data_IF_622659515924
#
_entry.id   IF_622659515924
#
_cell.length_a   1.000
_cell.length_b   1.000
_cell.length_c   1.000
_cell.angle_alpha   90.00
_cell.angle_beta   90.00
_cell.angle_gamma   90.00
#
_symmetry.space_group_name_H-M   'P 1'
#
loop_
_entity.id
_entity.type
_entity.pdbx_description
1 polymer ?
#
# COMPACT_ATOMS: atom_id res chain seq x y z
N UNK A 1 -1.63 -18.60 -3.24
CA UNK A 1 -2.86 -19.05 -4.52
C UNK A 1 -2.87 -17.15 -5.31
N UNK A 2 -2.67 -16.27 -4.54
CA UNK A 2 -3.18 -14.98 -4.92
C UNK A 2 -1.76 -14.62 -6.15
N UNK A 3 -1.00 -14.95 -5.93
CA UNK A 3 0.74 -14.42 -7.08
C UNK A 3 0.31 -14.89 -8.27
N UNK A 4 0.13 -16.29 -8.40
CA UNK A 4 -0.71 -16.50 -10.38
C UNK A 4 -1.30 -15.55 -10.73
N UNK A 5 -2.14 -14.78 -10.59
CA UNK A 5 -3.19 -14.35 -10.90
C UNK A 5 -3.34 -12.92 -11.63
N UNK A 6 -2.29 -11.86 -10.92
CA UNK A 6 -1.65 -10.57 -11.12
C UNK A 6 -0.19 -10.30 -10.45
N UNK A 7 0.63 -9.76 -11.72
CA UNK A 7 1.68 -9.15 -11.40
C UNK A 7 1.68 -7.88 -10.43
N UNK A 8 1.05 -7.16 -10.29
CA UNK A 8 0.89 -5.85 -9.42
C UNK A 8 0.11 -6.08 -8.45
N UNK A 9 -0.77 -7.22 -8.17
CA UNK A 9 -1.83 -8.07 -6.75
C UNK A 9 -0.49 -8.37 -5.99
N UNK A 10 0.49 -9.48 -6.65
CA UNK A 10 1.56 -10.18 -5.90
C UNK A 10 2.63 -9.22 -5.34
N UNK A 11 3.10 -8.13 -6.23
CA UNK A 11 4.14 -7.09 -5.80
C UNK A 11 3.60 -6.80 -4.78
N UNK A 12 2.31 -5.86 -4.60
CA UNK A 12 1.54 -5.24 -3.31
C UNK A 12 1.41 -6.13 -2.06
N UNK A 13 0.76 -7.77 -2.50
CA UNK A 13 1.26 -8.15 -1.06
C UNK A 13 2.00 -8.93 -0.69
N UNK A 14 3.29 -9.24 -1.54
CA UNK A 14 4.59 -9.03 -1.07
C UNK A 14 4.71 -8.19 -0.07
N UNK A 15 4.84 -6.44 -0.46
CA UNK A 15 5.08 -5.40 0.25
C UNK A 15 4.29 -5.04 1.18
N UNK A 16 2.96 -5.80 1.70
CA UNK A 16 1.72 -5.40 2.75
C UNK A 16 2.78 -6.29 3.61
N UNK A 17 2.77 -7.85 3.25
CA UNK A 17 3.09 -9.15 4.17
C UNK A 17 4.69 -8.48 5.38
N UNK A 18 5.73 -7.83 4.04
CA UNK A 18 7.11 -7.31 4.47
C UNK A 18 6.65 -5.86 5.38
N UNK A 19 5.42 -4.85 5.36
CA UNK A 19 5.89 -4.16 6.30
C UNK A 19 4.66 -5.09 7.61
N UNK A 20 3.81 -5.96 7.49
CA UNK A 20 3.20 -6.53 8.57
C UNK A 20 4.41 -7.12 9.39
N UNK A 21 5.55 -7.87 8.43
CA UNK A 21 6.57 -8.30 9.45
C UNK A 21 7.20 -7.67 9.91
N UNK A 22 8.09 -5.82 9.47
CA UNK A 22 8.26 -5.70 9.97
C UNK A 22 7.74 -4.56 11.73
N UNK A 23 6.11 -4.63 11.63
CA UNK A 23 5.70 -4.33 12.55
C UNK A 23 5.46 -5.76 13.74
N UNK A 24 5.22 -6.76 13.39
CA UNK A 24 5.52 -8.18 13.94
C UNK A 24 6.82 -7.78 15.02
N UNK A 25 8.31 -7.73 14.21
CA UNK A 25 9.16 -8.11 14.33
C UNK A 25 9.06 -7.06 15.33
N UNK A 26 8.81 -5.67 15.37
CA UNK A 26 8.68 -5.01 16.63
C UNK A 26 7.64 -4.97 17.93
N UNK A 27 6.70 -5.38 17.58
CA UNK A 27 5.45 -5.22 18.52
C UNK A 27 5.54 -6.82 18.82
N UNK A 28 5.30 -8.09 18.32
CA UNK A 28 5.09 -9.36 18.83
C UNK A 28 5.78 -10.75 17.95
N UNK A 29 7.07 -10.42 18.73
CA UNK A 29 8.40 -11.70 18.29
C UNK A 29 7.53 -13.03 17.61
N UNK A 30 6.25 -13.47 18.61
CA UNK A 30 5.74 -14.51 18.62
C UNK A 30 5.00 -14.62 17.36
N UNK A 31 4.24 -13.37 16.52
CA UNK A 31 3.32 -13.82 15.41
C UNK A 31 4.06 -13.42 14.52
N UNK A 32 5.53 -12.72 14.50
CA UNK A 32 6.65 -12.87 13.59
C UNK A 32 7.16 -14.50 13.09
N UNK A 33 7.02 -15.09 14.36
CA UNK A 33 7.83 -16.72 13.44
C UNK A 33 5.98 -17.58 13.02
N UNK A 34 5.41 -16.89 13.32
CA UNK A 34 3.73 -17.71 12.60
C UNK A 34 3.84 -17.40 10.79
N UNK A 35 4.14 -15.71 10.65
CA UNK A 35 3.81 -15.53 9.38
C UNK A 35 5.00 -15.12 8.48
N UNK A 36 6.08 -15.22 8.72
CA UNK A 36 7.44 -15.06 7.80
C UNK A 36 7.22 -16.51 6.70
N UNK A 37 6.87 -17.58 7.17
CA UNK A 37 6.38 -18.60 5.87
C UNK A 37 5.59 -18.15 4.95
N UNK A 38 4.55 -17.53 5.24
CA UNK A 38 3.84 -16.35 4.51
C UNK A 38 4.46 -16.08 3.34
N UNK A 39 5.40 -14.93 3.52
CA UNK A 39 6.22 -13.56 3.24
C UNK A 39 6.89 -14.24 2.51
N UNK A 40 7.62 -15.70 2.70
CA UNK A 40 8.46 -16.46 1.85
C UNK A 40 8.22 -17.23 0.38
N UNK A 41 6.97 -17.73 1.13
CA UNK A 41 6.14 -18.21 -0.17
C UNK A 41 5.52 -17.06 -0.93
N UNK A 42 5.24 -16.01 -0.45
CA UNK A 42 4.46 -15.13 -1.50
C UNK A 42 5.80 -14.54 -2.31
N UNK A 43 7.49 -14.39 -1.55
CA UNK A 43 8.35 -13.75 -2.37
C UNK A 43 8.62 -14.65 -3.73
N UNK A 44 8.51 -16.10 -3.19
CA UNK A 44 8.52 -16.82 -4.26
C UNK A 44 8.01 -16.57 -5.26
N UNK A 45 6.37 -16.60 -4.95
CA UNK A 45 5.51 -16.30 -6.14
C UNK A 45 5.98 -15.07 -6.88
N UNK A 46 6.50 -13.98 -6.20
CA UNK A 46 6.31 -13.13 -7.19
C UNK A 46 7.67 -13.41 -8.06
N UNK A 47 9.18 -13.87 -7.84
CA UNK A 47 10.21 -14.17 -8.14
C UNK A 47 9.75 -15.04 -9.48
N UNK A 48 8.98 -16.56 -9.21
CA UNK A 48 8.48 -17.45 -9.98
C UNK A 48 7.39 -15.77 -11.17
N UNK A 49 6.89 -14.82 -10.98
CA UNK A 49 5.92 -14.10 -12.02
C UNK A 49 6.91 -13.18 -12.47
N UNK A 50 8.20 -12.64 -11.92
CA UNK A 50 9.02 -12.11 -12.54
C UNK A 50 9.60 -12.85 -13.92
N UNK A 51 10.33 -13.81 -13.59
CA UNK A 51 11.25 -15.05 -14.46
C UNK A 51 10.30 -15.34 -15.53
N UNK A 52 8.88 -15.51 -15.15
CA UNK A 52 7.75 -16.25 -16.53
C UNK A 52 8.27 -15.41 -17.97
N UNK A 53 8.08 -16.19 -18.63
CA UNK A 53 8.37 -16.14 -20.52
C UNK A 53 7.49 -14.85 -20.81
N UNK A 54 6.29 -14.90 -19.87
CA UNK A 54 5.18 -13.87 -20.35
C UNK A 54 5.62 -12.26 -20.12
N UNK A 55 6.48 -12.35 -18.31
CA UNK A 55 7.17 -11.29 -18.59
C UNK A 55 8.00 -10.56 -19.56
N UNK A 56 9.13 -11.57 -19.62
CA UNK A 56 10.00 -11.60 -20.39
C UNK A 56 9.87 -11.27 -21.87
N UNK A 57 8.78 -11.50 -22.45
CA UNK A 57 8.06 -11.35 -23.72
C UNK A 57 7.06 -9.57 -23.60
N UNK A 58 6.66 -9.43 -22.65
CA UNK A 58 6.23 -7.63 -22.44
C UNK A 58 7.81 -6.90 -22.15
N UNK A 59 8.74 -7.10 -21.45
CA UNK A 59 10.18 -6.63 -21.33
C UNK A 59 10.79 -6.23 -22.59
N UNK A 60 10.69 -6.96 -23.44
CA UNK A 60 11.31 -7.12 -24.36
C UNK A 60 10.39 -6.14 -25.87
N UNK A 61 9.32 -5.67 -25.38
CA UNK A 61 8.48 -4.61 -26.72
C UNK A 61 8.34 -5.45 -27.25
N UNK A 62 7.44 -6.83 -27.38
CA UNK A 62 6.26 -7.11 -28.28
C UNK A 62 4.92 -6.91 -28.46
N UNK A 63 4.56 -5.98 -26.86
CA UNK A 63 3.36 -5.65 -26.91
C UNK A 63 2.97 -3.92 -26.96
N UNK A 64 3.69 -3.58 -27.99
CA UNK A 64 3.46 -2.20 -27.87
C UNK A 64 4.59 -1.17 -27.64
N UNK A 65 5.58 -1.50 -27.52
CA UNK A 65 7.12 -0.41 -27.87
C UNK A 65 7.01 1.04 -26.97
N UNK A 66 6.73 0.35 -25.46
CA UNK A 66 7.69 1.35 -24.18
C UNK A 66 8.56 0.33 -23.63
N UNK A 67 9.26 0.83 -23.63
CA UNK A 67 10.54 0.99 -22.73
C UNK A 67 10.27 0.53 -21.25
N UNK A 68 10.96 -0.63 -21.15
CA UNK A 68 10.99 -1.05 -19.70
C UNK A 68 12.06 -0.30 -18.72
N UNK A 69 11.51 -0.02 -17.28
CA UNK A 69 12.61 0.42 -16.73
C UNK A 69 12.97 -0.17 -15.67
N UNK A 70 14.93 -0.10 -15.43
CA UNK A 70 15.32 -0.93 -14.81
C UNK A 70 14.33 -1.18 -13.13
N UNK A 71 14.49 -2.03 -12.68
CA UNK A 71 13.82 -2.23 -11.23
C UNK A 71 13.53 -1.08 -10.26
N UNK A 72 14.90 -0.81 -10.08
CA UNK A 72 14.87 0.86 -9.01
C UNK A 72 14.51 1.86 -9.61
N UNK A 73 14.63 2.31 -10.79
CA UNK A 73 14.01 3.21 -11.86
C UNK A 73 12.42 3.20 -11.73
N UNK A 74 11.86 1.82 -12.14
CA UNK A 74 10.06 1.54 -11.86
C UNK A 74 9.77 1.75 -10.19
N UNK A 75 10.31 1.77 -9.37
CA UNK A 75 10.14 1.69 -7.87
C UNK A 75 10.24 3.27 -7.29
N UNK A 76 11.16 3.96 -7.97
CA UNK A 76 11.18 5.65 -7.86
C UNK A 76 10.10 6.50 -8.36
N UNK A 77 10.16 5.77 -9.77
CA UNK A 77 8.72 5.98 -10.25
C UNK A 77 7.61 5.87 -9.81
N UNK A 78 7.20 5.13 -9.24
CA UNK A 78 6.03 4.59 -8.64
C UNK A 78 5.73 5.36 -7.51
N UNK A 79 6.85 6.00 -6.55
CA UNK A 79 6.84 6.60 -5.87
C UNK A 79 6.37 7.87 -5.69
N UNK A 80 6.77 8.50 -6.92
CA UNK A 80 7.20 10.19 -7.71
C UNK A 80 5.66 9.93 -7.58
N UNK A 81 4.90 9.08 -8.76
CA UNK A 81 3.75 8.66 -9.30
C UNK A 81 2.53 9.13 -8.56
N UNK A 82 2.91 8.03 -7.55
CA UNK A 82 1.49 7.90 -6.70
C UNK A 82 1.31 8.76 -5.67
N UNK A 83 2.58 10.07 -5.25
CA UNK A 83 2.37 11.15 -4.71
C UNK A 83 1.93 12.48 -6.00
N UNK A 84 1.91 11.98 -6.87
CA UNK A 84 1.30 13.33 -7.51
C UNK A 84 0.31 12.91 -8.09
N UNK A 85 -0.20 11.52 -7.89
CA UNK A 85 -1.78 11.02 -8.05
C UNK A 85 -2.37 11.52 -7.08
N UNK A 86 -1.98 11.23 -5.58
CA UNK A 86 -2.42 11.65 -4.16
C UNK A 86 -2.78 13.54 -4.36
N UNK A 87 -1.94 14.06 -4.80
CA UNK A 87 -2.39 15.46 -4.81
C UNK A 87 -3.48 16.06 -5.92
N UNK A 88 -3.31 15.03 -7.20
CA UNK A 88 -4.72 15.49 -8.29
C UNK A 88 -5.22 14.68 -8.07
N UNK A 89 -6.18 13.32 -7.23
CA UNK A 89 -7.20 13.22 -6.64
C UNK A 89 -7.58 13.17 -5.65
N UNK A 90 -6.80 14.20 -4.68
CA UNK A 90 -7.47 14.73 -3.53
C UNK A 90 -8.14 16.19 -3.58
N UNK A 91 -9.54 16.17 -4.02
CA UNK A 91 -10.31 17.18 -4.83
C UNK A 91 -11.05 17.54 -3.62
N UNK A 92 -11.67 18.69 -3.56
CA UNK A 92 -12.65 19.46 -2.20
C UNK A 92 -13.89 18.12 -1.81
N UNK A 93 -14.63 17.20 -3.23
CA UNK A 93 -15.36 16.54 -2.78
C UNK A 93 -14.65 15.39 -2.18
N UNK A 94 -13.45 14.82 -1.87
CA UNK A 94 -12.71 13.53 -0.88
C UNK A 94 -12.15 13.84 -0.08
N UNK A 95 -12.46 15.79 -0.06
CA UNK A 95 -11.82 16.16 1.77
C UNK A 95 -13.35 16.42 2.35
N UNK A 96 -14.03 16.85 1.35
CA UNK A 96 -15.55 17.34 2.22
C UNK A 96 -16.08 15.51 2.95
N UNK A 97 -15.67 14.23 2.58
CA UNK A 97 -16.38 12.98 2.45
C UNK A 97 -15.45 12.65 3.49
N UNK A 98 -13.80 12.66 3.60
CA UNK A 98 -13.69 12.33 4.77
C UNK A 98 -13.49 12.69 6.35
N UNK A 99 -13.70 14.46 5.91
CA UNK A 99 -14.45 15.16 7.06
C UNK A 99 -15.65 14.98 7.75
N UNK A 100 -16.38 14.47 6.52
CA UNK A 100 -18.12 13.39 7.15
C UNK A 100 -17.55 12.47 8.15
N UNK A 101 -16.51 12.04 7.83
CA UNK A 101 -16.23 10.57 8.21
C UNK A 101 -15.68 10.17 9.72
N UNK A 102 -15.04 11.49 9.78
CA UNK A 102 -14.25 11.79 11.23
C UNK A 102 -15.16 11.45 12.38
N UNK A 103 -16.46 11.62 12.82
CA UNK A 103 -16.73 11.72 13.87
C UNK A 103 -17.73 10.23 13.88
N UNK A 104 -17.64 9.36 12.61
CA UNK A 104 -17.62 7.98 13.06
C UNK A 104 -16.22 7.37 13.65
N UNK A 105 -15.09 7.78 13.00
CA UNK A 105 -14.28 7.17 13.43
C UNK A 105 -13.83 7.58 14.76
N UNK A 106 -14.29 8.20 14.89
CA UNK A 106 -13.93 9.13 16.20
C UNK A 106 -14.69 8.07 17.99
N UNK A 107 -15.64 8.28 17.28
CA UNK A 107 -16.41 7.04 17.87
C UNK A 107 -16.15 5.42 17.96
N UNK A 108 -15.60 5.09 16.74
CA UNK A 108 -15.34 3.45 17.08
C UNK A 108 -14.01 3.70 17.49
N UNK A 109 -13.38 4.58 17.32
CA UNK A 109 -11.84 4.45 17.77
C UNK A 109 -11.90 4.55 19.40
N UNK A 110 -12.76 5.30 19.96
CA UNK A 110 -12.97 5.71 21.23
C UNK A 110 -13.12 4.16 22.20
N UNK A 111 -14.06 3.62 21.32
CA UNK A 111 -14.52 1.75 21.78
C UNK A 111 -13.07 0.49 21.80
N UNK A 112 -12.32 1.05 20.77
CA UNK A 112 -11.02 -0.24 20.53
C UNK A 112 -10.18 0.17 21.88
N UNK A 113 -9.53 -0.76 22.42
CA UNK A 113 -8.35 -1.16 22.98
C UNK A 113 -7.01 -1.29 22.48
N UNK A 114 -6.92 -0.49 21.42
CA UNK A 114 -5.93 -0.82 20.47
C UNK A 114 -4.97 1.01 20.77
N UNK A 115 -3.93 1.08 21.37
CA UNK A 115 -2.63 1.92 21.47
C UNK A 115 -1.81 2.39 19.62
N UNK A 116 -2.49 3.59 19.62
CA UNK A 116 -2.00 3.81 18.00
C UNK A 116 -1.06 4.95 18.27
N UNK A 117 -0.08 3.61 18.50
CA UNK A 117 1.49 4.32 18.51
C UNK A 117 2.23 4.58 17.24
N UNK A 118 2.83 5.87 16.92
CA UNK A 118 4.08 6.15 15.66
C UNK A 118 2.92 6.48 13.73
N UNK A 119 2.32 7.08 14.50
CA UNK A 119 0.64 7.51 13.15
C UNK A 119 2.10 7.54 11.69
N UNK A 120 3.31 8.71 11.71
CA UNK A 120 4.02 8.66 10.88
C UNK A 120 4.58 7.51 10.08
N UNK A 121 5.23 6.15 10.74
CA UNK A 121 5.11 5.13 10.45
C UNK A 121 4.42 4.54 9.67
N UNK A 122 2.75 4.35 10.35
CA UNK A 122 1.65 3.49 9.69
C UNK A 122 1.40 4.36 8.35
N UNK A 123 1.51 5.78 8.35
CA UNK A 123 1.21 6.45 7.33
C UNK A 123 2.58 6.28 6.28
N UNK A 124 3.47 6.04 6.08
CA UNK A 124 4.88 5.33 5.76
C UNK A 124 4.81 4.35 4.80
N UNK A 125 4.57 3.55 5.64
CA UNK A 125 4.80 1.92 5.33
C UNK A 125 3.20 1.70 4.63
N UNK A 126 2.04 2.28 4.61
CA UNK A 126 0.79 2.14 3.76
C UNK A 126 1.07 2.97 2.85
N UNK A 127 1.70 4.25 2.35
CA UNK A 127 2.09 4.59 1.26
C UNK A 127 3.01 3.76 0.23
N UNK A 128 4.07 2.92 1.06
CA UNK A 128 4.45 2.15 0.39
C UNK A 128 4.03 0.96 -0.03
N UNK A 129 2.85 0.53 0.53
CA UNK A 129 1.94 -0.55 0.02
C UNK A 129 1.35 -0.21 -1.28
N UNK A 130 0.67 1.01 -0.98
CA UNK A 130 -0.05 2.27 -2.19
C UNK A 130 0.58 2.03 -3.12
N UNK A 131 1.99 2.43 -2.79
CA UNK A 131 2.52 2.73 -4.15
C UNK A 131 3.32 1.23 -5.25
N UNK A 132 3.08 0.32 -4.30
CA UNK A 132 3.79 -0.88 -4.57
C UNK A 132 2.94 -1.43 -5.74
N UNK A 133 1.49 -0.47 -5.75
CA UNK A 133 0.30 -1.17 -7.03
C UNK A 133 0.84 -0.66 -8.10
N UNK A 134 1.42 0.29 -8.45
CA UNK A 134 2.47 1.03 -9.82
C UNK A 134 3.80 0.90 -9.98
N UNK A 135 4.55 -0.15 -9.48
CA UNK A 135 5.52 -0.70 -9.48
C UNK A 135 5.60 -1.31 -10.60
N UNK A 136 4.76 -2.40 -10.54
CA UNK A 136 4.56 -3.89 -11.40
C UNK A 136 4.84 -3.31 -12.87
N UNK A 137 3.55 -2.04 -13.11
CA UNK A 137 3.21 -2.15 -14.07
C UNK A 137 4.30 -1.00 -14.85
N UNK A 138 4.56 0.27 -13.94
CA UNK A 138 5.72 1.08 -14.71
C UNK A 138 6.99 -0.05 -14.61
N UNK A 139 7.36 -1.03 -14.21
CA UNK A 139 8.69 -1.83 -14.55
C UNK A 139 8.64 -2.43 -15.70
N UNK A 140 7.14 -3.24 -16.20
CA UNK A 140 6.60 -3.94 -17.46
C UNK A 140 6.24 -2.63 -18.58
N UNK A 141 5.64 -2.01 -18.21
CA UNK A 141 4.88 -1.36 -19.57
C UNK A 141 5.44 0.29 -19.24
N UNK A 142 6.26 0.49 -18.30
CA UNK A 142 6.73 2.20 -18.29
C UNK A 142 5.80 2.92 -17.52
N UNK A 143 4.28 2.72 -17.79
CA UNK A 143 3.76 3.84 -17.66
C UNK A 143 2.76 3.27 -16.10
N UNK A 144 1.72 4.04 -15.39
CA UNK A 144 1.33 3.34 -14.24
C UNK A 144 -0.22 2.84 -14.96
N UNK A 145 -0.08 2.38 -16.07
CA UNK A 145 -1.01 1.37 -16.37
C UNK A 145 -3.11 2.55 -16.86
N UNK A 146 -3.29 2.01 -17.87
CA UNK A 146 -4.44 2.89 -18.09
C UNK A 146 -6.04 1.76 -17.89
N UNK A 147 -7.02 2.71 -17.81
CA UNK A 147 -8.28 1.76 -17.67
C UNK A 147 -8.42 1.07 -16.17
N UNK A 148 -8.55 -0.19 -16.22
CA UNK A 148 -8.97 -1.06 -15.25
C UNK A 148 -7.96 -1.01 -14.11
N UNK A 149 -6.41 -0.57 -14.57
CA UNK A 149 -5.09 -0.72 -13.72
C UNK A 149 -5.55 0.83 -12.62
N UNK A 150 -5.85 1.77 -13.28
CA UNK A 150 -6.36 3.22 -12.93
C UNK A 150 -7.58 3.19 -11.78
N UNK A 151 -8.28 2.18 -12.17
CA UNK A 151 -9.65 1.73 -11.08
C UNK A 151 -9.08 1.32 -10.17
N UNK A 152 -8.06 0.00 -10.08
CA UNK A 152 -7.65 -0.36 -8.54
C UNK A 152 -6.38 0.57 -8.18
N UNK A 153 -5.78 1.85 -8.61
CA UNK A 153 -5.00 2.09 -7.86
C UNK A 153 -5.74 3.44 -7.29
N UNK A 154 -7.00 3.83 -7.99
CA UNK A 154 -7.73 4.98 -7.33
C UNK A 154 -8.45 4.15 -5.72
N UNK A 155 -8.97 2.83 -5.99
CA UNK A 155 -9.09 2.19 -4.77
C UNK A 155 -8.33 1.74 -3.85
N UNK A 156 -7.17 2.14 -3.97
CA UNK A 156 -6.19 1.36 -2.79
C UNK A 156 -5.78 3.15 -2.53
N UNK A 157 -5.82 4.14 -3.19
CA UNK A 157 -5.86 5.37 -2.71
C UNK A 157 -7.23 5.74 -2.17
N UNK A 158 -8.10 5.80 -2.07
CA UNK A 158 -9.51 5.58 -1.18
C UNK A 158 -9.18 5.11 0.30
N UNK A 159 -8.29 3.97 0.08
CA UNK A 159 -8.70 2.48 1.55
C UNK A 159 -7.04 3.36 2.39
N UNK A 160 -6.20 3.82 1.34
CA UNK A 160 -4.80 4.73 2.24
C UNK A 160 -5.79 5.84 3.14
N UNK A 161 -6.39 6.40 2.41
CA UNK A 161 -6.68 7.97 2.80
C UNK A 161 -7.60 7.69 3.73
N UNK A 162 -8.69 6.70 3.84
CA UNK A 162 -9.55 6.27 5.00
C UNK A 162 -8.71 5.62 5.80
N UNK A 163 -7.75 4.85 6.02
CA UNK A 163 -6.83 3.97 6.95
C UNK A 163 -6.31 4.70 7.32
N UNK A 164 -5.62 5.90 6.64
CA UNK A 164 -4.69 7.16 7.04
C UNK A 164 -5.48 8.15 8.49
N UNK A 165 -6.81 8.20 7.81
CA UNK A 165 -7.38 9.30 8.52
C UNK A 165 -7.98 8.41 9.74
N UNK A 166 -8.30 7.19 9.96
CA UNK A 166 -9.01 6.39 10.91
C UNK A 166 -7.53 6.74 12.13
N UNK A 167 -6.34 5.63 11.87
CA UNK A 167 -5.50 5.44 12.48
C UNK A 167 -4.99 7.06 12.83
N UNK A 168 -4.82 8.51 12.31
CA UNK A 168 -4.50 10.01 12.74
C UNK A 168 -5.63 10.05 14.19
N UNK A 169 -7.29 9.74 13.79
CA UNK A 169 -7.88 10.38 14.60
C UNK A 169 -7.44 9.54 15.81
N UNK A 170 -7.47 8.07 16.15
CA UNK A 170 -7.00 7.00 16.96
C UNK A 170 -6.02 7.40 17.70
N UNK A 171 -4.87 8.47 17.05
CA UNK A 171 -3.88 8.51 18.09
C UNK A 171 -4.04 9.87 18.81
N UNK A 172 -5.03 10.92 18.06
CA UNK A 172 -5.06 11.81 18.47
C UNK A 172 -6.18 11.57 19.81
N UNK A 173 -7.29 11.08 19.68
CA UNK A 173 -8.76 10.33 20.25
C UNK A 173 -8.23 10.15 21.91
N UNK A 174 -6.93 9.27 21.83
CA UNK A 174 -5.83 8.43 22.74
C UNK A 174 -5.45 9.23 23.57
N UNK A 175 -4.43 10.39 22.96
CA UNK A 175 -4.11 11.66 23.56
C UNK A 175 -5.20 12.20 24.69
N UNK A 176 -5.92 12.81 24.21
CA UNK A 176 -7.29 13.51 24.22
C UNK A 176 -7.65 12.87 25.90
N UNK A 177 -8.02 11.52 25.51
CA UNK A 177 -8.43 10.65 27.11
C UNK A 177 -7.69 10.48 27.99
N UNK A 178 -5.84 10.69 27.29
CA UNK A 178 -5.34 10.46 28.87
C UNK A 178 -4.62 12.01 29.10
N UNK A 179 -5.29 13.07 28.60
CA UNK A 179 -5.37 14.24 29.32
C UNK A 179 -6.21 14.50 30.10
N UNK A 180 -7.35 14.12 30.29
CA UNK A 180 -8.59 13.96 30.86
C UNK A 180 -8.39 13.83 31.83
N UNK A 181 -7.53 12.33 32.07
CA UNK A 181 -7.58 11.62 33.13
C UNK A 181 -6.51 12.33 34.20
N UNK A 182 -5.34 12.99 33.82
CA UNK A 182 -4.25 13.11 34.66
C UNK A 182 -4.69 14.95 34.99
#
# INVERSE_FOLDING_TARGET
LVGGNNFSTSVSTMCLLICLQILFLICRKDAFRRTWIVTLLETLSVLMCVTSPLTATRLNGNFGGSTANSPLMAIWLSLERTFLNIISWTNLKVLLLLVLLIPFFWKAVRKMNYEFRFPGLFTALTFGVYASQATATIYVDGTMGGGRQGAILWYFYVLWMVANVLYWCGWIAKRVLKAEKS
#
